data_IF_233533093590
#
_entry.id   IF_233533093590
#
_cell.length_a   1.000
_cell.length_b   1.000
_cell.length_c   1.000
_cell.angle_alpha   90.00
_cell.angle_beta   90.00
_cell.angle_gamma   90.00
#
_symmetry.space_group_name_H-M   'P 1'
#
loop_
_entity.id
_entity.type
_entity.pdbx_description
1 polymer ?
#
# COMPACT_ATOMS: atom_id res chain seq x y z
N UNK A 1 -4.08 4.78 -19.76
CA UNK A 1 -3.36 5.47 -20.77
C UNK A 1 -3.82 4.98 -22.06
N UNK A 2 -3.06 3.63 -22.09
CA UNK A 2 -2.56 3.15 -23.62
C UNK A 2 -3.78 2.93 -24.38
N UNK A 3 -5.52 2.33 -23.93
CA UNK A 3 -6.51 2.51 -24.93
C UNK A 3 -6.69 4.30 -25.45
N UNK A 4 -6.51 5.20 -24.44
CA UNK A 4 -6.55 6.49 -25.68
C UNK A 4 -5.48 6.93 -26.18
N UNK A 5 -4.87 6.73 -25.95
CA UNK A 5 -2.98 6.67 -26.56
C UNK A 5 -3.53 5.77 -28.27
N UNK A 6 -4.15 4.99 -28.15
CA UNK A 6 -4.08 4.24 -29.10
C UNK A 6 -5.45 4.93 -30.16
N UNK A 7 -6.20 5.25 -29.76
CA UNK A 7 -7.31 5.48 -30.27
C UNK A 7 -6.69 7.56 -30.30
N UNK A 8 -6.05 7.95 -30.13
CA UNK A 8 -5.80 9.43 -30.27
C UNK A 8 -4.73 9.05 -31.39
N UNK A 9 -3.80 7.91 -31.56
CA UNK A 9 -3.27 7.74 -32.91
C UNK A 9 -3.50 7.42 -34.32
N UNK A 10 -4.91 6.66 -34.09
CA UNK A 10 -5.61 6.20 -34.86
C UNK A 10 -6.18 7.61 -35.75
N UNK A 11 -7.10 8.59 -34.54
CA UNK A 11 -7.38 9.52 -35.30
C UNK A 11 -6.66 10.45 -36.13
N UNK A 12 -5.49 10.77 -35.07
CA UNK A 12 -4.41 11.92 -35.78
C UNK A 12 -4.16 10.95 -37.05
N UNK A 13 -3.81 9.83 -37.61
CA UNK A 13 -3.64 9.24 -38.46
C UNK A 13 -4.68 9.45 -39.94
N UNK A 14 -6.03 9.24 -39.53
CA UNK A 14 -7.32 9.86 -40.01
C UNK A 14 -7.33 10.75 -40.21
N UNK A 15 -7.34 11.80 -39.64
CA UNK A 15 -6.90 13.32 -39.64
C UNK A 15 -6.02 14.16 -40.83
N UNK A 16 -4.84 13.34 -40.80
CA UNK A 16 -3.93 13.34 -41.64
C UNK A 16 -3.72 13.56 -42.57
N UNK A 17 -4.80 12.40 -42.93
CA UNK A 17 -5.02 11.55 -44.19
C UNK A 17 -6.04 12.48 -45.24
N UNK A 18 -7.08 12.70 -44.43
CA UNK A 18 -7.92 13.76 -45.11
C UNK A 18 -8.08 15.09 -45.24
N UNK A 19 -7.52 15.88 -43.92
CA UNK A 19 -7.07 17.49 -44.01
C UNK A 19 -5.83 17.57 -44.61
N UNK A 20 -5.86 18.53 -44.84
CA UNK A 20 -4.41 19.56 -45.58
C UNK A 20 -3.91 20.49 -43.96
N UNK A 21 -4.70 20.06 -43.01
CA UNK A 21 -4.74 20.99 -41.59
C UNK A 21 -3.78 19.44 -40.47
N UNK A 22 -3.02 18.81 -40.11
CA UNK A 22 -2.91 17.33 -39.51
C UNK A 22 -3.11 18.34 -37.68
N UNK A 23 -3.17 17.54 -37.12
CA UNK A 23 -3.06 17.86 -35.76
C UNK A 23 -1.36 18.18 -35.60
N UNK A 24 -1.33 19.00 -34.57
CA UNK A 24 0.26 19.26 -34.53
C UNK A 24 0.46 19.55 -33.36
N UNK A 25 -0.25 18.73 -31.95
CA UNK A 25 -0.20 18.83 -30.48
C UNK A 25 0.77 18.19 -29.96
N UNK A 26 1.69 18.30 -29.40
CA UNK A 26 2.54 17.90 -28.41
C UNK A 26 2.55 16.52 -27.56
N UNK A 27 2.00 15.71 -28.20
CA UNK A 27 1.40 14.21 -27.51
C UNK A 27 2.54 13.66 -26.83
N UNK A 28 3.84 13.76 -27.14
CA UNK A 28 5.06 13.53 -25.92
C UNK A 28 4.25 14.35 -24.18
N UNK A 29 4.42 15.62 -24.46
CA UNK A 29 3.92 16.05 -23.33
C UNK A 29 2.83 15.54 -22.89
N UNK A 30 1.42 15.62 -23.47
CA UNK A 30 0.16 15.69 -23.23
C UNK A 30 0.28 14.30 -22.47
N UNK A 31 0.87 13.20 -23.10
CA UNK A 31 0.52 11.78 -22.43
C UNK A 31 1.50 11.89 -21.37
N UNK A 32 3.14 12.62 -21.23
CA UNK A 32 3.74 12.74 -19.89
C UNK A 32 2.47 13.11 -18.87
N UNK A 33 1.85 13.96 -18.81
CA UNK A 33 1.05 14.47 -17.77
C UNK A 33 -0.14 13.72 -17.12
N UNK A 34 -1.05 12.69 -18.56
CA UNK A 34 -1.75 12.19 -17.92
C UNK A 34 -1.13 10.83 -17.36
N UNK A 35 0.03 10.30 -17.64
CA UNK A 35 0.95 8.89 -17.07
C UNK A 35 1.11 9.64 -15.51
N UNK A 36 2.23 11.04 -15.47
CA UNK A 36 1.82 11.48 -14.02
C UNK A 36 1.13 11.16 -13.40
N UNK A 37 -0.06 11.41 -13.64
CA UNK A 37 -1.40 11.91 -12.95
C UNK A 37 -1.95 10.10 -12.72
N UNK A 38 -2.02 9.53 -13.56
CA UNK A 38 -2.33 7.70 -13.56
C UNK A 38 -1.30 7.18 -12.15
N UNK A 39 0.26 7.66 -12.14
CA UNK A 39 0.70 7.28 -11.49
C UNK A 39 0.72 7.55 -9.88
N UNK A 40 -0.01 8.84 -9.87
CA UNK A 40 -0.17 9.21 -8.72
C UNK A 40 -1.73 9.18 -7.94
N UNK A 41 -2.57 8.26 -8.98
CA UNK A 41 -3.87 7.76 -8.47
C UNK A 41 -3.36 6.07 -7.95
N UNK A 42 -2.23 5.98 -8.66
CA UNK A 42 -1.98 4.40 -8.61
C UNK A 42 -1.16 4.74 -6.88
N UNK A 43 -0.37 5.47 -6.72
CA UNK A 43 0.37 5.57 -5.37
C UNK A 43 -0.62 6.06 -4.29
N UNK A 44 -1.60 6.83 -4.92
CA UNK A 44 -3.16 6.90 -3.50
C UNK A 44 -3.84 5.44 -3.52
N UNK A 45 -3.76 4.67 -4.40
CA UNK A 45 -4.65 3.30 -4.11
C UNK A 45 -3.34 2.47 -3.15
N UNK A 46 -1.86 2.69 -3.16
CA UNK A 46 -1.38 2.09 -2.13
C UNK A 46 -1.33 2.36 -0.92
N UNK A 47 -1.48 3.83 -0.72
CA UNK A 47 -1.96 4.38 0.63
C UNK A 47 -3.19 3.85 1.02
N UNK A 48 -4.42 3.80 0.31
CA UNK A 48 -5.52 3.08 0.77
C UNK A 48 -5.50 1.65 1.15
N UNK A 49 -4.66 0.87 0.30
CA UNK A 49 -4.28 -0.51 0.22
C UNK A 49 -3.28 -0.97 2.32
N UNK A 50 -2.30 0.30 2.33
CA UNK A 50 -1.35 0.46 3.85
C UNK A 50 -2.55 0.73 4.44
N UNK A 51 -3.68 1.83 4.81
CA UNK A 51 -5.14 1.94 5.27
C UNK A 51 -5.55 0.58 6.01
N UNK A 52 -6.01 -0.10 5.24
CA UNK A 52 -6.36 -1.69 5.50
C UNK A 52 -5.68 -2.28 5.97
N UNK A 53 -3.70 -2.21 5.74
CA UNK A 53 -3.61 -3.10 6.45
C UNK A 53 -3.07 -2.50 8.43
N UNK A 54 -2.73 -1.41 8.58
CA UNK A 54 -2.32 -0.81 9.77
C UNK A 54 -3.72 -0.15 10.14
N UNK A 55 -4.52 0.34 9.91
CA UNK A 55 -5.97 1.11 10.55
C UNK A 55 -6.58 0.51 10.46
N UNK A 56 -7.17 -0.95 10.83
CA UNK A 56 -8.55 -1.85 10.57
C UNK A 56 -9.91 -0.96 11.39
N UNK A 57 -11.00 -0.94 11.08
CA UNK A 57 -12.37 -0.57 11.46
C UNK A 57 -12.63 -1.93 12.63
N UNK A 58 -11.94 -2.96 12.14
CA UNK A 58 -12.33 -4.01 13.00
C UNK A 58 -11.30 -4.17 14.29
N UNK A 59 -11.74 -4.36 15.15
CA UNK A 59 -10.55 -4.47 16.78
C UNK A 59 -10.25 -5.76 16.24
N UNK A 60 -8.72 -5.45 17.29
CA UNK A 60 -7.63 -6.29 17.32
C UNK A 60 -8.15 -7.74 17.82
N UNK A 61 -7.98 -8.68 17.45
CA UNK A 61 -8.49 -9.91 18.37
C UNK A 61 -7.49 -10.16 19.90
N UNK A 62 -8.43 -10.73 20.75
CA UNK A 62 -7.50 -11.12 22.04
C UNK A 62 -6.36 -11.83 21.75
N UNK A 63 -5.41 -11.69 22.23
CA UNK A 63 -3.92 -12.85 22.19
C UNK A 63 -4.22 -12.72 23.51
N UNK A 64 -4.30 -14.38 24.01
CA UNK A 64 -4.24 -15.33 25.11
C UNK A 64 -2.53 -15.31 25.30
N UNK A 65 -2.43 -16.02 26.65
CA UNK A 65 -1.05 -16.19 27.29
C UNK A 65 0.07 -15.09 27.87
N UNK A 66 0.59 -15.24 28.85
CA UNK A 66 1.48 -14.64 29.65
C UNK A 66 2.39 -13.01 28.72
N UNK A 67 2.12 -13.56 27.47
CA UNK A 67 2.75 -12.23 26.13
C UNK A 67 1.77 -11.52 25.50
N UNK A 68 0.19 -12.25 25.26
CA UNK A 68 -0.40 -11.34 24.79
C UNK A 68 -1.12 -9.94 24.73
N UNK A 69 -0.75 -8.85 26.50
CA UNK A 69 -0.59 -7.70 26.71
C UNK A 69 0.44 -7.37 25.35
N UNK A 70 1.79 -7.71 25.71
CA UNK A 70 3.04 -7.17 24.65
C UNK A 70 2.78 -7.37 23.38
N UNK A 71 1.82 -8.43 22.47
CA UNK A 71 1.58 -8.89 21.27
C UNK A 71 0.88 -7.37 21.33
N UNK A 72 -0.62 -7.52 22.00
CA UNK A 72 -1.13 -6.25 21.36
C UNK A 72 -0.86 -4.89 21.43
N UNK A 73 -0.05 -4.47 22.39
CA UNK A 73 0.56 -3.01 22.42
C UNK A 73 1.81 -3.08 21.64
N UNK A 74 2.77 -3.95 20.83
CA UNK A 74 3.48 -3.77 19.52
C UNK A 74 2.65 -4.00 18.32
N UNK A 75 1.07 -4.12 18.44
CA UNK A 75 0.45 -3.92 17.18
C UNK A 75 -0.32 -2.38 17.28
N UNK A 76 -0.32 -1.94 18.54
CA UNK A 76 -0.97 -0.66 18.31
C UNK A 76 0.18 0.31 18.60
N UNK A 77 1.07 -0.17 18.80
CA UNK A 77 2.21 1.04 18.54
C UNK A 77 2.63 0.81 16.83
N UNK A 78 2.42 0.22 16.16
CA UNK A 78 2.71 0.17 14.60
C UNK A 78 1.64 0.95 14.07
N UNK A 79 0.42 0.46 14.26
CA UNK A 79 -1.23 1.51 14.00
C UNK A 79 -0.29 2.93 14.21
N UNK A 80 0.00 3.38 15.35
CA UNK A 80 0.05 4.44 15.74
C UNK A 80 1.10 5.60 14.87
N UNK A 81 2.13 4.18 14.59
CA UNK A 81 2.84 5.19 13.64
C UNK A 81 2.99 4.76 12.53
N UNK A 82 1.89 4.15 11.84
CA UNK A 82 1.32 4.40 10.58
C UNK A 82 0.50 5.54 10.47
N UNK A 83 -0.32 5.71 11.65
CA UNK A 83 -1.26 7.16 11.68
C UNK A 83 -0.16 8.31 11.46
N UNK A 84 1.09 8.38 12.00
CA UNK A 84 2.12 9.31 11.45
C UNK A 84 2.28 9.61 10.17
N UNK A 85 2.64 8.74 9.49
CA UNK A 85 3.05 8.45 8.69
C UNK A 85 1.59 9.40 7.39
N UNK A 86 -0.05 8.75 7.73
CA UNK A 86 -0.61 9.35 6.80
C UNK A 86 -0.65 10.82 7.62
N UNK A 87 -0.55 11.31 8.65
CA UNK A 87 -0.69 12.71 9.24
C UNK A 87 0.10 13.29 8.61
N UNK A 88 1.80 12.78 7.80
CA UNK A 88 2.26 13.59 6.93
C UNK A 88 1.82 14.03 5.67
N UNK A 89 1.72 13.12 5.17
CA UNK A 89 1.18 13.15 4.03
C UNK A 89 -0.47 14.51 3.82
N UNK A 90 -0.94 13.89 4.90
CA UNK A 90 -2.56 14.84 5.05
C UNK A 90 -1.85 15.85 5.22
N UNK A 91 -0.82 16.42 5.63
CA UNK A 91 -0.40 18.00 6.30
C UNK A 91 0.15 18.44 4.99
N UNK A 92 0.54 17.90 3.52
CA UNK A 92 1.52 19.05 2.48
C UNK A 92 0.64 19.55 2.27
N UNK A 93 1.02 20.90 2.01
CA UNK A 93 0.59 22.08 1.59
C UNK A 93 0.45 22.24 0.22
N UNK A 94 0.31 21.40 -0.37
CA UNK A 94 0.44 21.53 -2.05
C UNK A 94 -0.18 20.48 -2.70
N UNK A 95 -1.33 20.29 -3.94
CA UNK A 95 -2.06 19.82 -4.86
C UNK A 95 -1.29 18.20 -4.86
N UNK A 96 -1.39 17.05 -3.94
CA UNK A 96 -1.18 15.79 -4.51
C UNK A 96 -1.22 15.40 -6.10
N UNK A 97 -2.85 15.75 -6.56
CA UNK A 97 -2.90 15.55 -7.49
C UNK A 97 -2.00 16.23 -8.87
N UNK A 98 -1.41 17.40 -8.33
CA UNK A 98 -1.08 18.66 -9.58
C UNK A 98 0.31 17.90 -9.77
N UNK A 99 0.41 17.09 -11.20
CA UNK A 99 1.65 16.79 -12.23
C UNK A 99 2.77 17.85 -12.04
N UNK A 100 2.69 18.87 -12.07
CA UNK A 100 3.87 19.80 -11.72
C UNK A 100 4.06 19.96 -10.81
N UNK A 101 3.85 19.82 -9.55
CA UNK A 101 4.17 19.60 -7.94
C UNK A 101 5.73 18.65 -8.45
N UNK A 102 6.39 18.93 -8.25
CA UNK A 102 7.96 17.71 -8.36
C UNK A 102 8.45 16.88 -6.73
N UNK A 103 7.25 17.69 -5.53
CA UNK A 103 7.98 16.98 -4.14
C UNK A 103 7.32 15.60 -4.10
N UNK A 104 6.21 15.69 -4.98
CA UNK A 104 5.15 14.06 -4.13
C UNK A 104 5.85 12.86 -4.25
N UNK A 105 7.11 12.55 -5.48
CA UNK A 105 7.53 11.16 -5.52
C UNK A 105 7.95 11.17 -4.17
N UNK A 106 9.16 12.29 -3.54
CA UNK A 106 9.54 12.06 -2.07
C UNK A 106 8.88 11.89 -1.17
N UNK A 107 8.16 12.19 -0.96
CA UNK A 107 6.56 12.51 0.08
C UNK A 107 6.34 11.10 -0.09
N UNK A 108 5.71 10.72 -1.33
CA UNK A 108 5.41 8.98 -1.58
C UNK A 108 6.36 8.30 -1.45
N UNK A 109 7.78 8.31 -1.57
CA UNK A 109 8.78 7.34 -1.23
C UNK A 109 9.19 7.25 0.17
N UNK A 110 9.23 8.26 0.99
CA UNK A 110 9.28 8.39 2.00
C UNK A 110 7.73 7.50 3.15
N UNK A 111 6.64 7.71 2.72
CA UNK A 111 5.57 7.12 2.96
C UNK A 111 5.90 5.42 3.31
N UNK A 112 5.95 5.23 1.84
CA UNK A 112 6.11 4.10 1.18
C UNK A 112 7.78 3.17 1.54
N UNK A 113 8.38 4.15 2.38
CA UNK A 113 9.73 3.37 3.29
C UNK A 113 9.17 3.09 3.90
N UNK A 114 8.34 4.07 4.84
CA UNK A 114 7.95 3.89 6.59
C UNK A 114 7.05 2.40 6.40
N UNK A 115 6.18 2.34 5.16
CA UNK A 115 5.10 1.66 5.36
C UNK A 115 5.82 -0.14 5.03
N UNK A 116 6.96 0.22 4.69
CA UNK A 116 7.77 -1.25 4.50
C UNK A 116 8.41 -1.88 5.88
N UNK A 117 8.34 -0.89 6.22
CA UNK A 117 9.06 -0.49 7.52
C UNK A 117 8.36 -1.27 9.02
N UNK A 118 6.52 -1.11 8.48
CA UNK A 118 5.88 -1.07 9.86
C UNK A 118 5.43 -2.80 9.26
N UNK A 119 5.65 -3.13 7.82
CA UNK A 119 5.72 -4.65 7.20
C UNK A 119 6.29 -5.39 8.30
N UNK A 120 8.02 -5.43 8.29
CA UNK A 120 8.85 -5.56 9.04
C UNK A 120 8.60 -6.08 10.35
N UNK A 121 8.28 -4.78 10.95
CA UNK A 121 7.76 -4.91 12.33
C UNK A 121 6.65 -6.11 12.28
N UNK A 122 5.63 -5.72 12.01
CA UNK A 122 4.25 -6.45 11.99
C UNK A 122 4.83 -8.42 12.02
N UNK A 123 5.87 -8.49 11.00
CA UNK A 123 6.40 -9.87 10.63
C UNK A 123 7.49 -10.21 11.87
N UNK A 124 8.12 -9.21 12.55
CA UNK A 124 8.63 -9.71 13.64
C UNK A 124 7.76 -9.89 15.33
N UNK A 125 6.68 -9.08 14.85
CA UNK A 125 5.84 -9.33 16.18
C UNK A 125 5.14 -10.75 15.81
N UNK A 126 4.47 -11.38 14.91
CA UNK A 126 3.70 -12.56 14.93
C UNK A 126 4.51 -13.49 14.91
N UNK A 127 6.32 -13.45 14.96
CA UNK A 127 7.15 -14.49 14.69
C UNK A 127 7.68 -14.76 16.07
N UNK A 128 7.47 -13.62 16.87
CA UNK A 128 7.51 -13.25 18.59
C UNK A 128 6.64 -13.99 18.98
N UNK A 129 5.62 -13.89 18.61
CA UNK A 129 3.82 -14.76 19.07
C UNK A 129 3.82 -15.82 18.96
N UNK A 130 4.13 -16.37 17.67
CA UNK A 130 4.64 -17.92 17.32
C UNK A 130 5.35 -18.50 18.32
N UNK A 131 6.42 -17.67 18.48
CA UNK A 131 7.49 -18.46 18.98
C UNK A 131 7.43 -19.42 20.91
N UNK A 132 6.40 -18.16 21.50
CA UNK A 132 5.87 -18.31 23.24
C UNK A 132 4.65 -18.91 23.20
N UNK A 133 4.05 -19.48 22.15
CA UNK A 133 3.02 -20.51 22.63
C UNK A 133 2.77 -21.76 23.17
N UNK A 134 2.25 -22.16 24.13
CA UNK A 134 2.90 -23.05 24.85
C UNK A 134 2.20 -24.30 24.16
N UNK A 135 1.41 -24.87 23.58
CA UNK A 135 1.21 -25.92 22.48
C UNK A 135 0.62 -25.34 21.48
N UNK A 136 0.40 -26.57 20.37
CA UNK A 136 -0.12 -26.54 19.06
C UNK A 136 -1.22 -26.01 19.04
N UNK A 137 -2.44 -26.20 19.63
CA UNK A 137 -3.62 -25.36 19.59
C UNK A 137 -3.61 -23.73 19.94
N UNK A 138 -2.43 -23.21 20.52
CA UNK A 138 -2.96 -21.79 21.22
C UNK A 138 -2.12 -21.17 19.91
N UNK A 139 -0.97 -21.92 19.33
CA UNK A 139 -0.63 -21.60 17.92
C UNK A 139 -1.10 -21.57 16.68
N UNK A 140 -2.24 -22.63 16.70
CA UNK A 140 -2.74 -22.42 15.61
C UNK A 140 -4.19 -21.53 15.81
N UNK A 141 -4.47 -21.01 16.77
CA UNK A 141 -6.12 -19.91 17.02
C UNK A 141 -5.01 -18.61 16.87
N UNK A 142 -3.80 -18.90 16.86
CA UNK A 142 -2.94 -17.52 16.82
C UNK A 142 -2.39 -17.02 15.20
N UNK A 143 -2.18 -18.31 14.73
CA UNK A 143 -1.87 -17.88 13.00
C UNK A 143 -3.25 -17.91 12.60
N UNK A 144 -4.96 -18.15 12.78
CA UNK A 144 -5.48 -17.98 12.52
C UNK A 144 -6.36 -16.31 12.47
N UNK A 145 -6.16 -15.61 13.54
CA UNK A 145 -6.21 -14.27 14.06
C UNK A 145 -5.00 -14.04 13.17
N UNK A 146 -3.77 -14.31 13.04
CA UNK A 146 -3.40 -13.08 12.34
C UNK A 146 -3.68 -12.92 10.66
N UNK A 147 -3.91 -14.53 10.08
CA UNK A 147 -4.47 -14.55 8.78
C UNK A 147 -5.99 -13.71 8.27
N UNK A 148 -6.50 -13.63 9.70
CA UNK A 148 -7.60 -12.48 9.35
C UNK A 148 -6.75 -11.54 9.32
N UNK A 149 -5.82 -10.92 10.05
CA UNK A 149 -5.18 -9.44 10.32
C UNK A 149 -4.51 -9.19 8.85
N UNK A 150 -3.98 -10.22 8.38
CA UNK A 150 -3.04 -9.96 7.44
C UNK A 150 -4.27 -9.12 5.67
N UNK A 151 -3.89 -8.38 5.28
CA UNK A 151 -4.58 -7.77 4.21
C UNK A 151 -3.87 -7.60 3.14
N UNK A 152 -1.97 -7.55 3.16
CA UNK A 152 -1.32 -7.00 2.09
C UNK A 152 -0.42 -8.15 1.92
N UNK A 153 -0.49 -8.29 0.68
CA UNK A 153 0.48 -9.41 0.04
C UNK A 153 1.83 -9.69 0.85
N UNK A 154 2.63 -8.74 1.26
CA UNK A 154 3.76 -9.47 2.04
C UNK A 154 3.76 -9.88 3.41
N UNK A 155 3.09 -9.23 3.88
CA UNK A 155 2.04 -9.73 5.41
C UNK A 155 1.76 -10.89 5.03
N UNK A 156 0.66 -10.99 4.17
CA UNK A 156 -0.02 -12.55 3.90
C UNK A 156 0.74 -13.88 3.66
N UNK A 157 2.11 -12.98 2.78
CA UNK A 157 3.03 -14.13 2.44
C UNK A 157 4.29 -14.94 3.45
N UNK A 158 3.74 -13.88 4.71
CA UNK A 158 4.46 -14.20 5.72
C UNK A 158 3.55 -15.23 6.84
N UNK A 159 2.34 -14.91 7.09
CA UNK A 159 1.86 -15.56 7.86
C UNK A 159 1.35 -16.69 7.27
N UNK A 160 0.95 -16.78 5.78
CA UNK A 160 0.94 -18.21 5.14
C UNK A 160 2.58 -19.14 5.33
N UNK A 161 3.75 -18.48 5.19
CA UNK A 161 4.70 -18.95 5.34
C UNK A 161 4.92 -20.24 6.66
N UNK A 162 4.75 -18.91 7.15
CA UNK A 162 4.63 -19.18 9.23
C UNK A 162 3.36 -20.57 9.43
N UNK A 163 1.88 -20.58 8.79
CA UNK A 163 0.96 -21.76 8.83
C UNK A 163 1.92 -22.21 8.11
N UNK A 164 2.19 -22.63 7.14
CA UNK A 164 2.93 -24.18 6.46
C UNK A 164 4.44 -24.71 6.81
N UNK A 165 5.04 -23.84 8.17
CA UNK A 165 6.11 -24.28 8.71
C UNK A 165 5.76 -24.82 9.97
N UNK A 166 4.23 -25.03 10.36
CA UNK A 166 3.35 -25.36 11.81
C UNK A 166 2.67 -26.81 10.70
N UNK A 167 2.48 -26.97 9.71
CA UNK A 167 1.64 -27.82 8.93
C UNK A 167 2.79 -29.45 8.39
#
# INVERSE_FOLDING_TARGET
>A
GEVWKSLYLRTAAAISAKTAKPWDFDVGSIFAHVDAFLQRCSDLLEVCQAQRQFAPTAPLPVFGGTRGPEITKSILDIQESFQRLVANLRGLTYNILDVKATRWHDDFNTFKSGVKDLEVMLNNVIQMACDCQPCVTARAQLLEAFELMAKREPVRRFVEKKTAEFY
#
